data_IF_203107193380
#
_entry.id   IF_203107193380
#
_cell.length_a   1.000
_cell.length_b   1.000
_cell.length_c   1.000
_cell.angle_alpha   90.00
_cell.angle_beta   90.00
_cell.angle_gamma   90.00
#
_symmetry.space_group_name_H-M   'P 1'
#
loop_
_entity.id
_entity.type
_entity.pdbx_description
1 polymer ?
#
# COMPACT_ATOMS: atom_id res chain seq x y z
N UNK A 1 28.79 -56.14 -12.46
CA UNK A 1 30.54 -55.30 -12.16
C UNK A 1 30.07 -53.78 -12.43
N UNK A 2 30.39 -53.24 -11.61
CA UNK A 2 30.92 -51.54 -11.64
C UNK A 2 31.64 -50.90 -12.93
N UNK A 3 32.02 -49.87 -13.05
CA UNK A 3 31.44 -48.78 -12.68
C UNK A 3 31.31 -47.91 -13.37
N UNK A 4 30.21 -46.48 -13.12
CA UNK A 4 30.42 -45.09 -13.58
C UNK A 4 32.19 -44.64 -13.99
N UNK A 5 31.66 -43.04 -14.26
CA UNK A 5 31.98 -42.08 -13.22
C UNK A 5 30.79 -40.75 -13.41
N UNK A 6 29.79 -40.18 -12.97
CA UNK A 6 30.37 -39.14 -11.97
C UNK A 6 30.82 -38.10 -12.66
N UNK A 7 30.71 -36.91 -11.89
CA UNK A 7 31.30 -35.36 -11.98
C UNK A 7 30.99 -34.33 -12.98
N UNK A 8 30.74 -33.18 -12.90
CA UNK A 8 30.87 -32.24 -11.74
C UNK A 8 30.31 -30.92 -11.95
N UNK A 9 29.89 -30.11 -10.88
CA UNK A 9 29.64 -28.40 -11.09
C UNK A 9 30.53 -27.51 -11.23
N UNK A 10 30.00 -26.13 -11.69
CA UNK A 10 29.86 -24.94 -11.18
C UNK A 10 31.38 -24.22 -12.15
N UNK A 11 30.46 -23.26 -12.30
CA UNK A 11 31.24 -21.92 -12.41
C UNK A 11 32.35 -21.48 -12.29
N UNK A 12 33.10 -20.85 -13.32
CA UNK A 12 34.39 -19.85 -13.25
C UNK A 12 34.25 -18.80 -13.64
N UNK A 13 34.71 -17.58 -12.99
CA UNK A 13 35.08 -16.33 -12.84
C UNK A 13 36.57 -15.95 -13.03
N UNK A 14 37.59 -15.12 -13.42
CA UNK A 14 38.17 -14.48 -13.78
C UNK A 14 39.44 -14.47 -14.97
N UNK A 15 40.07 -14.31 -15.71
CA UNK A 15 40.71 -12.73 -15.80
C UNK A 15 41.29 -12.29 -16.95
N UNK A 16 41.56 -11.14 -16.71
CA UNK A 16 41.51 -10.83 -17.90
C UNK A 16 43.08 -10.56 -18.74
N UNK A 17 43.30 -9.58 -20.02
CA UNK A 17 44.41 -8.93 -20.20
C UNK A 17 44.28 -8.43 -21.90
N UNK A 18 44.29 -6.73 -21.37
CA UNK A 18 45.02 -6.06 -22.24
C UNK A 18 44.30 -5.45 -23.53
N UNK A 19 44.59 -4.10 -23.97
CA UNK A 19 43.75 -3.53 -24.56
C UNK A 19 44.49 -3.20 -26.20
N UNK A 20 43.85 -2.79 -27.21
CA UNK A 20 44.32 -2.16 -28.19
C UNK A 20 43.81 -0.45 -28.49
N UNK A 21 44.12 0.42 -29.26
CA UNK A 21 43.03 1.76 -28.97
C UNK A 21 42.73 2.07 -30.56
N UNK A 22 41.31 2.44 -30.13
CA UNK A 22 41.20 3.71 -31.68
C UNK A 22 39.53 2.81 -32.07
N UNK A 23 39.23 3.87 -31.53
CA UNK A 23 37.01 4.27 -32.16
C UNK A 23 36.60 5.33 -31.31
N UNK A 24 35.87 6.42 -31.35
CA UNK A 24 35.36 7.81 -30.63
C UNK A 24 34.33 7.38 -30.23
N UNK A 25 34.20 8.15 -29.14
CA UNK A 25 33.18 7.87 -27.92
C UNK A 25 31.68 7.96 -28.69
N UNK A 26 31.07 6.60 -28.68
CA UNK A 26 29.33 6.75 -28.99
C UNK A 26 29.35 6.93 -27.70
N UNK A 27 28.37 8.16 -27.23
CA UNK A 27 27.39 8.33 -25.98
C UNK A 27 26.79 7.33 -25.27
N UNK A 28 27.56 6.09 -24.54
CA UNK A 28 27.30 5.49 -23.96
C UNK A 28 26.14 6.14 -22.74
N UNK A 29 24.63 5.70 -22.84
CA UNK A 29 23.86 6.28 -21.83
C UNK A 29 24.45 5.54 -20.34
N UNK A 30 24.97 6.32 -19.70
CA UNK A 30 25.96 5.70 -18.07
C UNK A 30 24.39 4.33 -17.48
N UNK A 31 25.11 3.38 -17.30
CA UNK A 31 24.21 2.45 -16.71
C UNK A 31 23.78 3.19 -15.43
N UNK A 32 22.82 3.24 -14.91
CA UNK A 32 21.83 3.79 -13.73
C UNK A 32 22.70 3.12 -12.45
N UNK A 33 23.03 3.88 -11.65
CA UNK A 33 23.96 3.62 -10.44
C UNK A 33 23.32 2.15 -9.93
N UNK A 34 23.95 1.34 -9.70
CA UNK A 34 23.17 0.23 -9.41
C UNK A 34 23.05 0.82 -7.53
N UNK A 35 21.56 0.62 -7.43
CA UNK A 35 20.74 0.74 -5.96
C UNK A 35 21.51 -0.26 -5.13
N UNK A 36 22.72 0.08 -4.52
CA UNK A 36 22.43 -0.54 -2.75
C UNK A 36 21.68 -1.16 -2.52
N UNK A 37 21.60 -1.96 -2.18
CA UNK A 37 19.83 -2.85 -1.47
C UNK A 37 19.70 -2.24 -0.50
N UNK A 38 19.38 -0.89 -0.13
CA UNK A 38 18.63 -0.42 0.68
C UNK A 38 17.37 -1.41 1.06
N UNK A 39 17.15 -2.13 2.10
CA UNK A 39 16.05 -3.05 2.52
C UNK A 39 14.86 -1.34 2.22
N UNK A 40 14.40 -2.08 1.18
CA UNK A 40 13.23 -0.94 0.81
C UNK A 40 12.13 -1.45 2.05
N UNK A 41 11.44 -0.06 2.29
CA UNK A 41 10.18 -0.01 3.50
C UNK A 41 9.33 -1.23 3.21
N UNK A 42 9.42 -2.37 4.18
CA UNK A 42 8.53 -3.55 4.21
C UNK A 42 6.94 -3.10 4.65
N UNK A 43 5.85 -3.56 3.78
CA UNK A 43 4.64 -3.23 3.86
C UNK A 43 4.40 -2.37 3.67
N UNK A 44 2.42 -1.50 4.21
CA UNK A 44 1.93 -0.60 3.52
C UNK A 44 2.87 0.47 3.09
N UNK A 45 4.02 1.43 4.17
CA UNK A 45 4.91 2.49 3.56
C UNK A 45 5.49 2.78 2.87
N UNK A 46 6.15 1.25 2.41
CA UNK A 46 7.05 0.51 1.53
C UNK A 46 5.95 0.30 -0.38
N UNK A 47 5.08 -0.05 -0.10
CA UNK A 47 3.79 -0.12 -1.11
C UNK A 47 3.69 1.32 -1.95
N UNK A 48 3.34 2.05 -0.17
CA UNK A 48 3.29 3.69 -1.00
C UNK A 48 4.06 4.03 -1.54
N UNK A 49 4.88 4.52 -0.88
CA UNK A 49 6.17 4.71 -1.50
C UNK A 49 6.25 4.60 -2.91
N UNK A 50 6.05 3.14 -3.42
CA UNK A 50 6.72 2.70 -4.86
C UNK A 50 5.08 2.69 -5.64
N UNK A 51 4.15 2.90 -5.36
CA UNK A 51 2.80 2.94 -5.76
C UNK A 51 2.91 4.81 -6.66
N UNK A 52 3.14 5.53 -5.19
CA UNK A 52 3.59 7.06 -5.64
C UNK A 52 4.59 7.92 -6.68
N UNK A 53 6.00 6.56 -6.41
CA UNK A 53 6.92 6.95 -7.46
C UNK A 53 6.63 6.64 -8.72
N UNK A 54 5.71 5.46 -8.82
CA UNK A 54 5.43 5.05 -10.11
C UNK A 54 4.50 5.93 -10.80
N UNK A 55 3.43 6.65 -10.01
CA UNK A 55 2.60 6.90 -9.98
C UNK A 55 3.10 8.78 -10.65
N UNK A 56 3.95 9.19 -9.94
CA UNK A 56 4.84 10.48 -10.56
C UNK A 56 5.34 10.41 -11.81
N UNK A 57 6.31 9.29 -12.08
CA UNK A 57 6.77 9.10 -13.04
C UNK A 57 6.00 8.56 -14.51
N UNK A 58 4.94 7.97 -14.47
CA UNK A 58 3.89 8.16 -15.70
C UNK A 58 2.99 9.02 -16.27
N UNK A 59 3.07 10.13 -15.87
CA UNK A 59 2.99 11.73 -16.36
C UNK A 59 1.03 11.41 -16.51
N UNK A 60 0.73 10.54 -15.77
CA UNK A 60 -1.45 10.62 -16.02
C UNK A 60 -1.98 11.44 -15.35
N UNK A 61 -1.39 12.44 -14.95
CA UNK A 61 -1.73 14.24 -14.35
C UNK A 61 -1.23 14.18 -13.11
N UNK A 62 -0.08 13.35 -12.25
CA UNK A 62 0.48 13.43 -11.53
C UNK A 62 1.87 13.97 -11.69
N UNK A 63 1.80 15.65 -12.18
CA UNK A 63 2.94 16.02 -12.04
C UNK A 63 3.30 16.87 -10.81
N UNK A 64 4.11 16.38 -9.84
CA UNK A 64 4.51 17.04 -8.52
C UNK A 64 4.14 18.50 -8.85
N UNK A 65 3.46 18.90 -7.59
CA UNK A 65 3.90 20.84 -7.49
C UNK A 65 5.19 20.87 -7.00
N UNK A 66 6.12 20.96 -7.80
CA UNK A 66 7.42 21.37 -7.81
C UNK A 66 8.29 19.72 -7.35
N UNK A 67 9.59 19.87 -7.82
CA UNK A 67 10.31 18.96 -7.46
C UNK A 67 10.45 18.02 -5.78
N UNK A 68 9.76 18.83 -5.19
CA UNK A 68 10.09 18.64 -3.90
C UNK A 68 8.84 18.37 -3.10
N UNK A 69 7.59 18.45 -3.71
CA UNK A 69 6.36 18.71 -2.87
C UNK A 69 6.13 17.11 -3.38
N UNK A 70 5.52 16.23 -1.78
CA UNK A 70 4.70 15.15 -1.84
C UNK A 70 3.29 14.96 -2.21
N UNK A 71 3.34 16.23 -2.58
CA UNK A 71 1.10 16.60 -3.48
C UNK A 71 1.41 16.11 -4.72
N UNK A 72 0.54 15.56 -5.23
CA UNK A 72 0.18 15.42 -6.52
C UNK A 72 -1.21 14.64 -6.71
N UNK A 73 -1.65 15.49 -8.26
CA UNK A 73 -3.49 14.97 -8.23
C UNK A 73 -3.26 13.44 -8.75
N UNK A 74 -4.63 13.49 -7.61
CA UNK A 74 -4.89 11.30 -7.14
C UNK A 74 -3.96 11.12 -6.27
N UNK A 75 -3.33 11.87 -5.52
CA UNK A 75 -2.79 10.94 -3.72
C UNK A 75 -4.27 10.99 -3.31
N UNK A 76 -3.50 9.41 -2.86
CA UNK A 76 -4.92 8.91 -1.61
C UNK A 76 -4.39 9.67 -0.21
N UNK A 77 -5.31 9.51 0.64
CA UNK A 77 -5.10 10.29 1.62
C UNK A 77 -5.96 9.45 2.73
N UNK A 78 -4.90 8.97 3.92
CA UNK A 78 -5.94 8.11 5.14
C UNK A 78 -4.95 9.19 6.44
N UNK A 79 -6.13 10.07 7.10
CA UNK A 79 -6.01 10.62 8.50
C UNK A 79 -5.86 9.85 9.88
N UNK A 80 -4.86 9.92 10.36
CA UNK A 80 -4.01 9.18 10.92
C UNK A 80 -4.34 9.52 12.73
N UNK A 81 -5.17 10.75 13.07
CA UNK A 81 -5.47 11.50 14.28
C UNK A 81 -6.93 12.08 14.20
N UNK A 82 -7.66 12.43 14.85
CA UNK A 82 -8.42 12.84 15.14
C UNK A 82 -8.64 14.30 15.21
N UNK A 83 -9.54 14.99 14.04
CA UNK A 83 -9.51 16.79 14.17
C UNK A 83 -10.53 17.09 14.19
N UNK A 84 -11.11 17.62 15.38
CA UNK A 84 -12.70 18.17 15.79
C UNK A 84 -12.74 19.09 14.90
N UNK A 85 -11.94 20.13 14.76
CA UNK A 85 -11.86 21.54 13.81
C UNK A 85 -12.32 21.26 12.38
N UNK A 86 -11.86 20.22 12.13
CA UNK A 86 -12.03 19.77 10.51
C UNK A 86 -12.93 18.87 10.48
N UNK A 87 -13.63 18.39 11.72
CA UNK A 87 -14.62 17.01 11.47
C UNK A 87 -13.61 16.07 10.48
N UNK A 88 -12.38 15.27 10.72
CA UNK A 88 -11.55 14.49 9.98
C UNK A 88 -11.16 13.52 11.11
N UNK A 89 -11.35 11.96 11.32
CA UNK A 89 -11.55 11.44 12.03
C UNK A 89 -9.90 10.30 11.79
N UNK A 90 -9.91 9.61 12.39
CA UNK A 90 -8.80 8.67 12.18
C UNK A 90 -9.24 7.44 11.36
N UNK A 91 -8.77 7.17 10.44
CA UNK A 91 -9.52 5.68 9.15
C UNK A 91 -10.17 6.86 7.90
N UNK A 92 -10.50 8.17 8.31
CA UNK A 92 -10.90 8.98 7.11
C UNK A 92 -9.82 9.19 5.69
N UNK A 93 -10.27 8.30 4.34
CA UNK A 93 -9.95 8.60 3.65
C UNK A 93 -10.35 9.42 2.14
N UNK A 94 -9.39 10.27 1.79
CA UNK A 94 -9.79 11.49 0.95
C UNK A 94 -8.63 11.83 -0.69
N UNK A 95 -8.78 12.17 -1.24
CA UNK A 95 -8.09 12.45 -3.04
C UNK A 95 -7.62 13.52 -2.74
N UNK A 96 -6.46 13.58 -3.46
CA UNK A 96 -5.87 15.01 -4.16
C UNK A 96 -6.59 15.57 -5.47
N UNK A 97 -7.52 16.38 -5.43
CA UNK A 97 -7.42 16.75 -6.94
C UNK A 97 -7.40 18.27 -7.18
N UNK A 98 -7.01 18.55 -8.43
CA UNK A 98 -7.05 19.91 -8.68
C UNK A 98 -8.71 19.78 -8.61
N UNK A 99 -8.76 21.59 -8.47
CA UNK A 99 -10.15 22.17 -8.31
C UNK A 99 -10.39 23.52 -9.33
N UNK A 100 -11.55 22.92 -10.16
CA UNK A 100 -11.24 24.52 -11.38
C UNK A 100 -11.64 25.29 -11.15
N UNK A 101 -12.31 25.42 -9.62
CA UNK A 101 -12.80 26.11 -8.46
C UNK A 101 -11.75 27.04 -7.82
N UNK A 102 -11.56 28.46 -8.19
CA UNK A 102 -10.88 29.56 -6.55
C UNK A 102 -11.54 28.86 -5.79
N UNK A 103 -10.83 28.29 -4.29
CA UNK A 103 -11.32 27.99 -3.25
C UNK A 103 -12.71 29.00 -2.75
N UNK A 104 -13.83 28.56 -2.98
CA UNK A 104 -14.88 29.39 -2.41
C UNK A 104 -15.21 29.01 -1.13
N UNK A 105 -14.24 29.85 0.16
CA UNK A 105 -14.58 29.94 1.00
C UNK A 105 -15.88 29.95 2.03
N UNK A 106 -16.95 28.96 2.53
CA UNK A 106 -17.60 28.76 2.46
C UNK A 106 -18.93 29.91 3.18
N UNK A 107 -19.31 30.71 2.73
CA UNK A 107 -20.46 31.62 2.40
C UNK A 107 -21.27 31.54 1.65
N UNK A 108 -22.21 31.17 2.04
CA UNK A 108 -23.60 31.06 1.80
C UNK A 108 -24.19 32.68 1.64
N UNK A 109 -24.34 33.40 0.64
CA UNK A 109 -24.99 34.78 0.36
C UNK A 109 -25.24 34.94 -1.11
N UNK A 110 -26.34 35.53 -1.47
CA UNK A 110 -26.97 35.78 -2.68
C UNK A 110 -26.15 36.69 -3.54
N UNK A 111 -26.47 36.32 -4.86
CA UNK A 111 -26.72 37.62 -5.45
C UNK A 111 -25.50 38.00 -6.58
N UNK A 112 -25.85 37.65 -7.78
CA UNK A 112 -25.37 39.05 -8.98
C UNK A 112 -25.70 38.16 -10.38
N UNK A 113 -26.22 39.12 -11.10
CA UNK A 113 -26.58 39.03 -12.70
C UNK A 113 -25.20 38.32 -12.98
N UNK A 114 -26.24 37.57 -14.27
CA UNK A 114 -25.50 36.89 -15.74
C UNK A 114 -25.24 38.29 -16.71
N UNK A 115 -24.03 37.75 -17.44
CA UNK A 115 -23.56 38.28 -18.44
C UNK A 115 -22.58 37.41 -19.42
N UNK A 116 -23.03 37.29 -20.69
CA UNK A 116 -21.96 36.42 -21.59
C UNK A 116 -21.32 37.26 -22.13
N UNK A 117 -19.80 36.03 -22.12
CA UNK A 117 -18.55 36.60 -22.74
C UNK A 117 -17.54 35.11 -22.91
N UNK A 118 -18.09 35.02 -24.41
CA UNK A 118 -16.76 34.24 -25.30
C UNK A 118 -15.63 32.68 -24.60
N UNK A 119 -16.63 32.23 -25.73
CA UNK A 119 -15.99 30.52 -25.93
C UNK A 119 -13.95 30.86 -26.80
N UNK A 120 -13.00 30.65 -25.36
CA UNK A 120 -11.89 30.42 -26.14
C UNK A 120 -11.52 29.31 -25.68
N UNK A 121 -11.09 28.27 -26.23
CA UNK A 121 -10.95 26.68 -26.17
C UNK A 121 -9.23 26.63 -25.89
N UNK A 122 -9.06 26.37 -24.80
CA UNK A 122 -7.39 26.07 -24.80
C UNK A 122 -7.62 24.83 -23.28
N UNK A 123 -7.10 23.89 -23.10
CA UNK A 123 -6.81 23.30 -22.29
C UNK A 123 -6.73 23.46 -20.59
N UNK A 124 -7.15 24.41 -20.10
CA UNK A 124 -7.43 25.30 -19.00
C UNK A 124 -7.50 23.96 -17.51
N UNK A 125 -8.15 22.55 -17.95
CA UNK A 125 -8.40 22.05 -16.45
C UNK A 125 -6.73 21.53 -15.84
N UNK A 126 -5.45 21.92 -16.45
CA UNK A 126 -4.49 21.75 -15.58
C UNK A 126 -4.10 22.68 -14.91
N UNK A 127 -4.52 23.36 -14.04
CA UNK A 127 -3.70 25.01 -13.70
C UNK A 127 -4.41 25.28 -12.34
N UNK A 128 -5.26 24.44 -11.82
CA UNK A 128 -6.14 24.99 -10.44
C UNK A 128 -5.32 24.31 -9.27
N UNK A 129 -5.62 24.88 -8.10
CA UNK A 129 -5.00 24.40 -7.00
C UNK A 129 -5.38 23.27 -6.51
N UNK A 130 -4.55 22.30 -5.74
CA UNK A 130 -4.88 20.84 -5.24
C UNK A 130 -5.70 20.83 -4.10
N UNK A 131 -6.55 20.49 -3.93
CA UNK A 131 -7.36 20.63 -3.11
C UNK A 131 -7.07 18.76 -2.32
N UNK A 132 -7.42 18.70 -1.34
CA UNK A 132 -7.95 17.42 -0.61
C UNK A 132 -9.24 17.13 -0.54
N UNK A 133 -10.40 16.40 -1.16
CA UNK A 133 -11.96 16.41 -1.26
C UNK A 133 -11.55 15.21 0.03
N UNK A 134 -12.36 14.60 1.00
CA UNK A 134 -12.95 13.97 2.07
C UNK A 134 -14.36 13.97 2.08
N UNK A 135 -14.68 12.88 2.29
CA UNK A 135 -16.54 12.94 2.18
C UNK A 135 -17.26 13.78 3.55
N UNK A 136 -18.27 14.45 3.29
CA UNK A 136 -18.77 15.21 4.21
C UNK A 136 -20.18 14.63 4.76
N UNK A 137 -20.56 15.34 5.95
CA UNK A 137 -21.19 14.75 6.98
C UNK A 137 -22.79 14.39 6.28
N UNK A 138 -23.07 14.61 5.15
CA UNK A 138 -23.96 14.32 4.30
C UNK A 138 -23.88 13.70 3.04
N UNK A 139 -25.14 12.54 2.09
CA UNK A 139 -24.97 11.80 1.13
C UNK A 139 -24.58 12.93 -0.28
N UNK A 140 -23.66 12.12 -0.43
CA UNK A 140 -22.81 12.89 -1.46
C UNK A 140 -21.85 14.05 -1.57
N UNK A 141 -21.72 15.09 -0.08
CA UNK A 141 -21.63 15.62 0.22
C UNK A 141 -20.35 15.63 0.30
N UNK A 142 -19.31 16.68 -0.13
CA UNK A 142 -17.98 16.48 -0.33
C UNK A 142 -17.13 17.95 0.82
N UNK A 143 -16.22 17.42 1.27
CA UNK A 143 -15.26 18.79 1.83
C UNK A 143 -14.12 18.74 0.75
N UNK A 144 -13.81 20.00 0.93
CA UNK A 144 -12.37 20.34 0.24
C UNK A 144 -11.53 21.33 1.08
N UNK A 145 -9.71 20.45 1.68
CA UNK A 145 -9.25 21.54 2.30
C UNK A 145 -7.97 21.55 1.18
N UNK A 146 -7.29 22.72 1.84
CA UNK A 146 -5.70 23.15 1.28
C UNK A 146 -4.98 21.75 1.87
N UNK A 147 -4.33 21.33 1.33
CA UNK A 147 -3.37 19.76 1.86
C UNK A 147 -2.73 20.37 2.68
N UNK A 148 -2.10 21.54 2.87
CA UNK A 148 -1.21 22.09 4.21
C UNK A 148 -1.99 22.30 5.03
N UNK A 149 -3.42 22.59 5.33
CA UNK A 149 -4.33 22.69 6.55
C UNK A 149 -4.61 21.55 7.24
N UNK A 150 -4.66 19.85 6.37
CA UNK A 150 -4.61 18.52 6.81
C UNK A 150 -3.93 18.43 8.34
N UNK A 151 -4.88 17.74 8.78
CA UNK A 151 -4.22 17.13 10.26
C UNK A 151 -3.13 15.75 10.00
N UNK A 152 -2.56 15.57 11.12
CA UNK A 152 -1.65 14.04 10.93
C UNK A 152 -2.28 13.03 9.86
N UNK A 153 -1.29 13.18 8.39
CA UNK A 153 -1.96 11.93 7.61
C UNK A 153 -1.10 10.98 6.83
N UNK A 154 -1.42 10.16 6.33
CA UNK A 154 -0.37 8.90 5.25
C UNK A 154 -0.80 8.92 4.27
N UNK A 155 -0.35 8.12 3.40
CA UNK A 155 -0.66 7.33 2.17
C UNK A 155 -1.54 6.63 2.09
N UNK A 156 -2.91 6.15 1.54
CA UNK A 156 -3.66 5.41 1.42
C UNK A 156 -3.77 4.68 -0.02
N UNK A 157 -2.75 4.71 -0.48
CA UNK A 157 -2.91 3.23 -1.81
C UNK A 157 -2.64 1.72 -1.17
N UNK A 158 -2.27 2.06 0.05
CA UNK A 158 -2.11 0.55 0.65
C UNK A 158 -1.93 0.99 2.37
N UNK A 159 -2.74 0.12 3.22
CA UNK A 159 -2.80 0.19 4.34
C UNK A 159 -2.81 -0.89 5.13
N UNK A 160 -2.22 -0.87 6.28
CA UNK A 160 -2.12 -2.49 7.32
C UNK A 160 -3.83 -2.42 7.78
N UNK A 161 -3.81 -4.24 7.76
CA UNK A 161 -5.01 -4.54 7.88
C UNK A 161 -5.67 -4.08 9.51
N UNK A 162 -5.00 -3.97 10.14
CA UNK A 162 -5.41 -3.04 11.53
C UNK A 162 -5.97 -1.82 10.78
N UNK A 163 -5.21 -0.92 9.94
CA UNK A 163 -5.97 0.30 9.71
C UNK A 163 -7.44 0.04 8.78
N UNK A 164 -7.73 -0.93 7.99
CA UNK A 164 -8.83 -1.41 7.53
C UNK A 164 -10.20 -1.47 8.46
N UNK A 165 -10.08 -1.80 9.74
CA UNK A 165 -10.38 -2.32 10.69
C UNK A 165 -12.33 -1.66 10.66
N UNK A 166 -13.25 -2.04 10.70
CA UNK A 166 -14.43 -1.52 10.36
C UNK A 166 -14.95 -0.69 8.59
N UNK A 167 -13.92 -0.83 7.94
CA UNK A 167 -13.88 -0.84 6.41
C UNK A 167 -14.37 -1.84 5.75
N UNK A 168 -14.93 -1.80 4.10
CA UNK A 168 -14.83 -3.20 3.93
C UNK A 168 -14.88 -2.72 1.95
N UNK A 169 -14.58 -3.72 1.21
CA UNK A 169 -13.99 -3.39 -0.50
C UNK A 169 -14.64 -4.22 -1.29
N UNK A 170 -15.00 -3.80 -2.20
CA UNK A 170 -15.65 -4.72 -3.13
C UNK A 170 -14.63 -5.95 -3.29
N UNK A 171 -13.25 -5.45 -3.98
CA UNK A 171 -12.07 -6.19 -4.40
C UNK A 171 -11.05 -5.71 -3.23
N UNK A 172 -10.35 -6.57 -2.79
CA UNK A 172 -8.65 -6.90 -1.75
C UNK A 172 -7.97 -7.41 -2.22
N UNK A 173 -6.56 -6.90 -2.46
CA UNK A 173 -5.54 -7.13 -2.50
C UNK A 173 -4.72 -7.50 -1.29
N UNK A 174 -4.32 -8.65 -0.89
CA UNK A 174 -3.62 -9.05 0.60
C UNK A 174 -2.33 -9.15 0.10
N UNK A 175 -1.06 -8.45 0.29
CA UNK A 175 -0.05 -8.96 0.15
C UNK A 175 0.50 -9.34 1.55
N UNK A 176 0.68 -10.87 1.78
CA UNK A 176 1.73 -10.99 2.81
C UNK A 176 3.32 -10.94 2.69
N UNK A 177 3.93 -11.60 3.47
CA UNK A 177 5.43 -10.67 3.85
C UNK A 177 5.80 -12.07 2.85
N UNK A 178 7.28 -11.74 2.00
CA UNK A 178 8.01 -12.60 1.73
C UNK A 178 8.58 -14.00 2.57
N UNK A 179 8.50 -13.48 3.94
CA UNK A 179 8.98 -14.30 4.56
C UNK A 179 8.23 -14.33 6.06
N UNK A 180 7.86 -15.60 6.76
CA UNK A 180 7.33 -15.34 8.46
C UNK A 180 7.74 -14.42 8.97
N UNK A 181 6.81 -13.89 9.40
CA UNK A 181 6.75 -12.47 10.52
C UNK A 181 5.57 -12.91 11.51
N UNK A 182 5.98 -12.40 12.85
CA UNK A 182 5.26 -13.06 14.18
C UNK A 182 4.21 -12.21 14.32
N UNK A 183 3.80 -11.12 13.66
CA UNK A 183 2.40 -10.24 13.28
C UNK A 183 1.67 -11.17 12.57
N UNK A 184 1.87 -11.75 11.64
CA UNK A 184 1.36 -12.51 10.96
C UNK A 184 0.33 -13.80 11.57
N UNK A 185 -0.83 -13.91 12.06
CA UNK A 185 -1.26 -14.61 12.55
C UNK A 185 -2.72 -15.39 11.76
N UNK A 186 -3.53 -16.39 12.45
CA UNK A 186 -4.55 -16.42 11.82
C UNK A 186 -5.66 -15.46 11.87
N UNK A 187 -5.76 -15.04 12.93
CA UNK A 187 -6.99 -13.95 13.45
C UNK A 187 -6.61 -12.65 12.36
N UNK A 188 -5.60 -12.41 12.13
CA UNK A 188 -4.59 -10.81 10.84
C UNK A 188 -5.30 -11.23 9.70
N UNK A 189 -5.05 -12.64 9.29
CA UNK A 189 -5.13 -13.49 7.72
C UNK A 189 -6.59 -13.20 7.70
N UNK A 190 -7.80 -13.66 8.64
CA UNK A 190 -9.06 -13.79 8.55
C UNK A 190 -9.79 -12.35 8.40
N UNK A 191 -9.14 -11.61 9.19
CA UNK A 191 -9.35 -10.20 9.31
C UNK A 191 -9.27 -9.76 8.18
N UNK A 192 -8.14 -9.65 7.64
CA UNK A 192 -7.71 -9.17 6.09
C UNK A 192 -8.56 -9.88 4.81
N UNK A 193 -8.82 -11.24 5.28
CA UNK A 193 -9.88 -12.01 4.04
C UNK A 193 -11.36 -11.34 4.24
N UNK A 194 -11.87 -11.00 5.12
CA UNK A 194 -13.35 -10.69 5.52
C UNK A 194 -13.27 -8.85 5.04
N UNK A 195 -12.08 -8.24 4.78
CA UNK A 195 -12.56 -6.79 4.35
C UNK A 195 -13.03 -7.28 2.56
N UNK A 196 -12.93 -8.07 2.31
CA UNK A 196 -12.99 -7.92 0.50
C UNK A 196 -14.95 -8.43 0.40
N UNK A 197 -15.68 -7.85 -0.39
CA UNK A 197 -16.99 -8.22 -0.49
C UNK A 197 -17.34 -8.92 -1.79
N UNK A 198 -16.27 -8.87 -2.43
CA UNK A 198 -16.68 -9.64 -3.64
C UNK A 198 -15.56 -10.65 -4.30
N UNK A 199 -14.52 -9.87 -4.06
CA UNK A 199 -13.30 -10.38 -4.78
C UNK A 199 -12.37 -10.16 -3.74
N UNK A 200 -11.12 -11.34 -3.35
CA UNK A 200 -9.73 -11.14 -2.64
C UNK A 200 -8.95 -11.32 -3.99
N UNK A 201 -7.75 -10.89 -4.00
CA UNK A 201 -6.35 -11.54 -4.65
C UNK A 201 -5.16 -11.57 -3.33
N UNK A 202 -4.75 -12.87 -2.81
CA UNK A 202 -3.94 -13.00 -2.17
C UNK A 202 -2.55 -13.36 -2.52
N UNK A 203 -2.05 -12.56 -2.27
CA UNK A 203 -0.11 -12.79 -2.57
C UNK A 203 0.26 -13.55 -1.36
N UNK A 204 1.15 -14.10 -1.06
CA UNK A 204 1.73 -15.01 -0.52
C UNK A 204 2.32 -16.29 -0.69
N UNK A 205 3.55 -16.66 -0.15
CA UNK A 205 3.39 -17.95 -0.44
C UNK A 205 3.27 -19.20 0.28
N UNK A 206 3.17 -20.73 -0.25
CA UNK A 206 2.31 -21.08 0.90
C UNK A 206 2.73 -21.44 2.29
N UNK A 207 4.42 -21.68 2.08
CA UNK A 207 4.94 -21.92 3.85
C UNK A 207 4.42 -20.51 4.58
N UNK A 208 4.49 -19.41 4.08
CA UNK A 208 3.76 -18.19 5.11
C UNK A 208 2.51 -17.94 5.27
N UNK A 209 1.30 -18.76 4.35
CA UNK A 209 -0.01 -19.25 5.14
C UNK A 209 -0.28 -20.18 5.80
N UNK A 210 0.76 -20.73 5.73
CA UNK A 210 0.81 -22.20 6.51
C UNK A 210 0.92 -21.75 7.95
N UNK A 211 2.38 -21.06 7.99
CA UNK A 211 3.01 -20.68 9.02
C UNK A 211 1.63 -19.78 10.18
N UNK A 212 1.01 -18.66 9.17
CA UNK A 212 0.06 -18.06 9.74
C UNK A 212 -1.14 -18.45 10.20
N UNK A 213 -1.55 -19.33 9.02
CA UNK A 213 -2.93 -19.96 10.29
C UNK A 213 -2.20 -21.24 11.27
N UNK A 214 -1.01 -21.70 11.44
CA UNK A 214 -0.48 -22.59 13.06
C UNK A 214 -0.53 -21.48 13.32
N UNK A 215 -0.37 -20.02 13.54
CA UNK A 215 -0.18 -18.89 14.50
C UNK A 215 -1.58 -18.55 15.64
N UNK A 216 -1.96 -18.52 16.87
CA UNK A 216 -3.15 -17.81 17.40
C UNK A 216 -2.18 -16.69 17.52
N UNK A 217 -3.28 -15.23 17.96
CA UNK A 217 -3.15 -14.09 18.75
C UNK A 217 -3.34 -14.59 19.98
N UNK A 218 -2.03 -14.66 20.54
CA UNK A 218 -2.17 -14.77 21.99
C UNK A 218 -3.09 -13.78 22.58
N UNK A 219 -3.44 -13.74 23.68
CA UNK A 219 -4.28 -12.10 24.11
C UNK A 219 -4.04 -12.63 26.12
N UNK A 220 -3.12 -11.55 26.45
CA UNK A 220 -2.69 -11.90 27.62
C UNK A 220 -3.67 -10.75 28.34
N UNK A 221 -4.63 -11.39 29.27
CA UNK A 221 -5.34 -10.80 30.27
C UNK A 221 -5.83 -11.65 31.28
N UNK A 222 -6.11 -10.61 32.35
CA UNK A 222 -6.90 -11.58 33.41
C UNK A 222 -8.22 -11.12 33.34
N UNK A 223 -8.80 -10.94 32.50
CA UNK A 223 -10.27 -11.59 32.40
C UNK A 223 -10.87 -12.87 32.61
N UNK A 224 -10.22 -13.87 31.66
CA UNK A 224 -10.87 -14.81 31.72
C UNK A 224 -10.34 -15.84 33.71
N UNK A 225 -9.33 -15.28 33.62
CA UNK A 225 -8.99 -15.49 35.45
C UNK A 225 -10.31 -15.01 36.07
N UNK A 226 -10.45 -13.38 36.12
CA UNK A 226 -11.48 -13.01 36.93
C UNK A 226 -13.13 -13.94 36.43
N UNK A 227 -12.89 -14.65 35.30
CA UNK A 227 -14.60 -15.11 35.21
C UNK A 227 -14.45 -16.44 35.64
N UNK A 228 -13.62 -17.21 36.21
CA UNK A 228 -13.40 -18.00 36.78
C UNK A 228 -12.53 -19.20 35.91
N UNK A 229 -12.08 -19.08 34.69
CA UNK A 229 -11.44 -19.66 33.64
C UNK A 229 -10.01 -20.32 34.22
N UNK A 230 -10.11 -21.78 34.66
CA UNK A 230 -8.91 -22.39 34.67
C UNK A 230 -7.75 -22.25 33.94
N UNK A 231 -6.43 -21.99 34.55
CA UNK A 231 -5.36 -21.68 33.39
C UNK A 231 -5.12 -22.83 33.00
N UNK A 232 -5.30 -22.94 31.49
CA UNK A 232 -5.08 -24.12 30.15
C UNK A 232 -3.92 -24.19 29.64
N UNK A 233 -3.19 -25.05 30.41
CA UNK A 233 -2.03 -25.57 29.60
C UNK A 233 -1.79 -24.92 28.66
N UNK A 234 -0.37 -24.89 27.94
CA UNK A 234 0.07 -23.99 26.74
C UNK A 234 -0.39 -25.44 26.19
N UNK A 235 -0.72 -25.32 24.68
CA UNK A 235 -1.07 -26.42 23.95
C UNK A 235 0.33 -26.80 23.54
N UNK A 236 0.80 -28.47 23.62
CA UNK A 236 1.64 -28.98 23.00
C UNK A 236 2.03 -28.75 21.53
N UNK A 237 3.36 -28.17 21.59
CA UNK A 237 3.76 -28.28 20.31
C UNK A 237 3.28 -29.27 19.39
N UNK A 238 2.79 -28.99 18.20
CA UNK A 238 2.48 -30.11 17.20
C UNK A 238 3.28 -30.90 16.12
N UNK A 239 3.94 -32.05 16.49
CA UNK A 239 4.67 -32.41 15.66
C UNK A 239 4.75 -32.87 14.13
N UNK A 240 5.77 -32.03 13.37
CA UNK A 240 5.64 -31.63 12.14
C UNK A 240 5.97 -33.02 11.42
N UNK A 241 4.96 -33.66 11.24
CA UNK A 241 4.97 -34.62 9.72
C UNK A 241 4.98 -33.92 8.59
N UNK A 242 5.75 -34.25 7.58
CA UNK A 242 5.35 -33.66 6.52
C UNK A 242 4.30 -34.56 5.50
N UNK A 243 3.19 -33.94 5.67
CA UNK A 243 2.02 -34.78 4.66
C UNK A 243 2.60 -34.48 3.06
N UNK A 244 2.99 -35.98 2.25
CA UNK A 244 3.56 -35.43 1.07
C UNK A 244 2.51 -35.64 -0.15
N UNK A 245 1.04 -35.65 0.53
CA UNK A 245 -0.11 -35.39 -0.42
C UNK A 245 -0.34 -33.94 -1.00
N UNK A 246 -0.48 -33.65 -2.42
CA UNK A 246 -0.75 -32.60 -3.19
C UNK A 246 -2.35 -32.26 -2.71
N UNK A 247 -2.52 -31.03 -2.59
CA UNK A 247 -3.62 -30.63 -2.15
C UNK A 247 -4.29 -30.41 -3.32
N UNK A 248 -5.71 -31.10 -3.15
CA UNK A 248 -6.73 -31.12 -3.97
C UNK A 248 -8.00 -29.68 -3.95
N UNK A 249 -8.41 -29.02 -4.58
CA UNK A 249 -9.35 -27.88 -4.27
C UNK A 249 -10.47 -28.80 -3.87
N UNK A 250 -10.60 -27.73 -2.85
CA UNK A 250 -11.72 -28.12 -1.70
C UNK A 250 -11.70 -28.76 -0.35
N UNK A 251 -11.00 -28.87 -0.24
CA UNK A 251 -9.98 -29.79 1.05
C UNK A 251 -10.27 -29.25 2.42
N UNK A 252 -10.69 -28.01 2.17
CA UNK A 252 -10.71 -27.09 3.85
C UNK A 252 -11.51 -26.54 3.83
N UNK A 253 -12.88 -26.85 3.46
CA UNK A 253 -14.41 -26.56 4.20
C UNK A 253 -15.13 -27.50 4.97
#
# INVERSE_FOLDING_TARGET
>A
AHPGPRRTARALARTGRRARPGRRPARRRAPAPAHRRARRPAGARGLNARIEQLLAETGSGARRLGAASPWFQGRLLLITENSYRHGLFNGDVGICLRSDASPSSGRSDEGASSGPGQSGGTDSRAQGPLVAWFEGDGDGQVRGFHPAALPAHESAFAMTVHKAQGSEFDTVWLQLPTRDARVLSRELLYTGITRARRALHLAGSEAVIRSALARHAARISGLAWRLGAQQQAAPAKPATEPSTALPVQGSLF
#
